data_IF_689296500976
#
_entry.id   IF_689296500976
#
_cell.length_a   1.000
_cell.length_b   1.000
_cell.length_c   1.000
_cell.angle_alpha   90.00
_cell.angle_beta   90.00
_cell.angle_gamma   90.00
#
_symmetry.space_group_name_H-M   'P 1'
#
loop_
_entity.id
_entity.type
_entity.pdbx_description
1 polymer ?
#
# COMPACT_ATOMS: atom_id res chain seq x y z
N UNK A 1 0.16 -0.34 -17.87
CA UNK A 1 0.91 -1.13 -18.63
C UNK A 1 -0.11 -2.48 -18.25
N UNK A 2 -0.93 -3.18 -19.12
CA UNK A 2 -1.81 -4.29 -18.16
C UNK A 2 -1.39 -5.58 -18.29
N UNK A 3 -1.22 -5.75 -16.36
CA UNK A 3 -0.67 -6.93 -16.23
C UNK A 3 -1.14 -8.04 -17.38
N UNK A 4 -0.08 -8.69 -18.00
CA UNK A 4 -0.12 -9.78 -19.17
C UNK A 4 -0.28 -11.02 -18.30
N UNK A 5 0.52 -10.93 -16.82
CA UNK A 5 0.30 -12.32 -16.30
C UNK A 5 -0.75 -13.15 -15.51
N UNK A 6 -1.26 -13.72 -15.48
CA UNK A 6 -2.13 -14.70 -14.36
C UNK A 6 -0.78 -14.33 -13.09
N UNK A 7 -1.25 -13.63 -12.46
CA UNK A 7 -1.01 -13.67 -10.54
C UNK A 7 -0.86 -14.84 -10.40
N UNK A 8 -0.48 -15.99 -9.44
CA UNK A 8 -0.95 -17.24 -8.64
C UNK A 8 -0.75 -18.59 -9.65
N UNK A 9 0.11 -19.30 -9.94
CA UNK A 9 0.36 -20.30 -10.35
C UNK A 9 0.10 -20.73 -9.18
N UNK A 10 -0.56 -21.83 -8.15
CA UNK A 10 -0.62 -22.19 -7.41
C UNK A 10 -0.06 -23.50 -7.62
N UNK A 11 0.97 -23.70 -7.17
CA UNK A 11 2.08 -25.07 -7.71
C UNK A 11 1.38 -26.26 -6.43
N UNK A 12 0.38 -26.16 -5.74
CA UNK A 12 -0.04 -26.93 -4.53
C UNK A 12 -1.21 -27.09 -4.11
N UNK A 13 -2.38 -27.83 -5.08
CA UNK A 13 -3.47 -28.05 -4.60
C UNK A 13 -4.61 -28.34 -2.92
N UNK A 14 -3.20 -28.42 -2.37
CA UNK A 14 -3.93 -29.25 -0.99
C UNK A 14 -3.30 -27.81 -0.10
N UNK A 15 -3.05 -26.41 -0.03
CA UNK A 15 -2.62 -25.31 0.92
C UNK A 15 -4.30 -24.63 1.20
N UNK A 16 -4.53 -24.56 2.12
CA UNK A 16 -5.44 -23.90 2.85
C UNK A 16 -5.76 -22.48 2.56
N UNK A 17 -4.15 -21.77 1.81
CA UNK A 17 -4.29 -20.46 0.58
C UNK A 17 -4.91 -20.53 -0.54
N UNK A 18 -5.53 -21.45 -0.66
CA UNK A 18 -6.10 -22.03 -1.93
C UNK A 18 -7.58 -21.12 -1.29
N UNK A 19 -7.92 -21.36 -0.23
CA UNK A 19 -9.76 -20.62 0.01
C UNK A 19 -8.95 -19.32 0.08
N UNK A 20 -7.93 -18.64 1.07
CA UNK A 20 -7.36 -16.74 0.95
C UNK A 20 -7.14 -16.56 -0.71
N UNK A 21 -6.84 -17.21 -1.61
CA UNK A 21 -6.93 -16.54 -2.95
C UNK A 21 -8.00 -15.76 -3.60
N UNK A 22 -9.50 -16.84 -3.19
CA UNK A 22 -10.82 -16.26 -3.82
C UNK A 22 -10.85 -14.95 -2.98
N UNK A 23 -10.13 -14.53 -1.66
CA UNK A 23 -10.68 -13.05 -0.89
C UNK A 23 -9.81 -11.95 -1.43
N UNK A 24 -8.27 -12.36 -2.11
CA UNK A 24 -7.41 -11.53 -2.55
C UNK A 24 -8.39 -11.31 -4.12
N UNK A 25 -8.90 -12.33 -4.89
CA UNK A 25 -9.21 -11.73 -5.96
C UNK A 25 -10.53 -10.88 -5.79
N UNK A 26 -11.25 -10.95 -4.79
CA UNK A 26 -12.11 -10.13 -4.67
C UNK A 26 -11.33 -8.85 -4.11
N UNK A 27 -10.54 -8.75 -3.15
CA UNK A 27 -9.68 -7.30 -2.88
C UNK A 27 -9.82 -6.35 -4.34
N UNK A 28 -8.82 -7.42 -5.39
CA UNK A 28 -8.52 -6.69 -6.42
C UNK A 28 -9.62 -6.33 -7.74
N UNK A 29 -10.89 -7.33 -7.60
CA UNK A 29 -12.43 -7.00 -7.65
C UNK A 29 -12.58 -5.30 -7.73
N UNK A 30 -12.90 -5.26 -6.18
CA UNK A 30 -13.14 -3.87 -5.29
C UNK A 30 -12.26 -2.68 -6.01
N UNK A 31 -10.74 -3.19 -6.11
CA UNK A 31 -9.91 -1.91 -6.68
C UNK A 31 -10.07 -1.69 -8.02
N UNK A 32 -10.54 -2.76 -8.95
CA UNK A 32 -10.65 -2.64 -10.12
C UNK A 32 -12.07 -2.13 -10.62
N UNK A 33 -13.31 -1.99 -9.44
CA UNK A 33 -14.31 -1.42 -9.62
C UNK A 33 -14.34 -0.14 -9.56
N UNK A 34 -13.46 0.28 -8.56
CA UNK A 34 -13.49 1.92 -7.81
C UNK A 34 -12.47 2.81 -8.90
N UNK A 35 -11.51 1.64 -9.81
CA UNK A 35 -11.13 1.78 -11.06
C UNK A 35 -12.30 3.01 -11.96
N UNK A 36 -12.80 1.77 -12.02
CA UNK A 36 -14.16 2.17 -13.28
C UNK A 36 -15.62 2.96 -12.77
N UNK A 37 -14.91 3.80 -11.28
CA UNK A 37 -16.09 5.25 -10.90
C UNK A 37 -17.21 3.81 -10.28
N UNK A 38 -17.05 2.85 -9.66
CA UNK A 38 -18.15 2.59 -8.82
C UNK A 38 -19.20 3.06 -8.24
N UNK A 39 -18.91 3.55 -7.23
CA UNK A 39 -19.08 4.55 -6.02
C UNK A 39 -20.01 6.05 -6.94
N UNK A 40 -20.01 6.48 -8.19
CA UNK A 40 -20.59 7.61 -8.83
C UNK A 40 -21.98 6.92 -9.54
N UNK A 41 -21.19 6.00 -10.25
CA UNK A 41 -22.17 5.46 -11.21
C UNK A 41 -22.88 4.39 -11.14
N UNK A 42 -22.41 3.07 -10.28
CA UNK A 42 -23.19 2.35 -9.71
C UNK A 42 -24.23 2.49 -8.54
N UNK A 43 -23.65 2.62 -7.67
CA UNK A 43 -24.30 3.07 -6.44
C UNK A 43 -24.76 4.29 -6.29
N UNK A 44 -24.85 5.48 -7.44
CA UNK A 44 -25.96 6.12 -7.57
C UNK A 44 -26.96 6.37 -8.61
N UNK A 45 -26.60 6.11 -9.45
CA UNK A 45 -27.58 5.64 -10.44
C UNK A 45 -28.36 4.35 -10.27
N UNK A 46 -27.96 3.17 -9.80
CA UNK A 46 -28.82 1.88 -9.44
C UNK A 46 -29.43 1.68 -8.52
N UNK A 47 -29.02 3.08 -7.39
CA UNK A 47 -29.30 3.07 -5.92
C UNK A 47 -28.81 1.33 -5.07
N UNK A 48 -27.81 0.65 -5.67
CA UNK A 48 -27.60 -0.56 -5.05
C UNK A 48 -26.41 -0.39 -3.57
N UNK A 49 -26.68 -1.18 -2.99
CA UNK A 49 -25.78 -1.45 -1.99
C UNK A 49 -24.39 -1.43 -1.72
N UNK A 50 -23.77 -0.93 -1.23
CA UNK A 50 -22.03 -0.90 -1.63
C UNK A 50 -21.35 -2.63 -0.90
N UNK A 51 -20.85 -2.21 -1.66
CA UNK A 51 -20.13 -3.77 -2.41
C UNK A 51 -18.85 -3.83 -0.96
N UNK A 52 -19.23 -4.26 0.58
CA UNK A 52 -18.43 -4.73 1.07
C UNK A 52 -17.27 -5.98 0.53
N UNK A 53 -15.98 -5.82 1.57
CA UNK A 53 -15.17 -6.47 1.29
C UNK A 53 -15.24 -8.16 0.79
N UNK A 54 -16.29 -8.39 2.18
CA UNK A 54 -16.48 -9.89 1.85
C UNK A 54 -18.02 -10.33 1.31
N UNK A 55 -18.68 -9.28 0.16
CA UNK A 55 -19.81 -9.53 -0.38
C UNK A 55 -20.26 -10.56 -0.54
N UNK A 56 -19.13 -10.96 -2.21
CA UNK A 56 -19.26 -12.32 -2.79
C UNK A 56 -18.80 -13.75 -2.11
N UNK A 57 -17.90 -13.78 -1.37
CA UNK A 57 -17.62 -14.31 -0.77
C UNK A 57 -18.57 -15.00 0.68
N UNK A 58 -18.88 -14.37 1.27
CA UNK A 58 -19.57 -14.58 2.57
C UNK A 58 -21.46 -14.87 1.96
N UNK A 59 -21.66 -16.13 1.83
CA UNK A 59 -23.32 -16.01 1.57
C UNK A 59 -24.12 -15.56 2.72
N UNK A 60 -25.16 -14.36 1.92
CA UNK A 60 -26.05 -13.70 2.97
C UNK A 60 -27.63 -14.10 2.35
N UNK A 61 -27.67 -13.57 1.17
CA UNK A 61 -28.51 -13.70 1.06
C UNK A 61 -28.84 -14.26 -0.47
N UNK A 62 -28.96 -15.49 -1.77
CA UNK A 62 -28.36 -15.83 -2.60
C UNK A 62 -29.24 -15.26 -3.60
N UNK A 63 -30.53 -14.72 -3.33
CA UNK A 63 -31.62 -14.27 -4.22
C UNK A 63 -31.03 -12.48 -4.51
N UNK A 64 -30.77 -12.00 -3.30
CA UNK A 64 -30.16 -10.84 -3.44
C UNK A 64 -28.40 -10.75 -3.97
N UNK A 65 -27.75 -11.67 -3.23
CA UNK A 65 -26.05 -11.51 -3.63
C UNK A 65 -26.33 -12.17 -5.56
N UNK A 66 -27.57 -12.58 -6.23
CA UNK A 66 -27.62 -13.35 -7.37
C UNK A 66 -27.53 -11.74 -8.45
N UNK A 67 -28.90 -10.82 -8.09
CA UNK A 67 -29.50 -9.83 -8.40
C UNK A 67 -28.30 -8.88 -8.49
N UNK A 68 -27.62 -9.19 -7.56
CA UNK A 68 -26.28 -7.96 -7.49
C UNK A 68 -25.24 -8.56 -8.31
N UNK A 69 -24.63 -9.96 -8.43
CA UNK A 69 -23.95 -10.58 -9.06
C UNK A 69 -24.05 -10.19 -10.63
N UNK A 70 -25.40 -10.39 -11.16
CA UNK A 70 -26.00 -10.38 -12.33
C UNK A 70 -26.05 -9.12 -12.93
N UNK A 71 -26.26 -7.94 -11.92
CA UNK A 71 -26.63 -6.35 -12.16
C UNK A 71 -25.01 -6.00 -12.65
N UNK A 72 -24.13 -6.48 -11.84
CA UNK A 72 -22.73 -5.62 -11.90
C UNK A 72 -21.97 -6.71 -13.03
N UNK A 73 -22.56 -7.64 -13.66
CA UNK A 73 -21.88 -8.07 -14.73
C UNK A 73 -22.47 -7.32 -16.09
N UNK A 74 -23.94 -7.26 -15.70
CA UNK A 74 -24.58 -6.39 -16.66
C UNK A 74 -23.92 -5.22 -16.70
N UNK A 75 -23.70 -4.28 -16.32
CA UNK A 75 -22.82 -3.18 -16.12
C UNK A 75 -21.18 -2.85 -16.59
N UNK A 76 -20.49 -4.30 -16.23
CA UNK A 76 -19.42 -4.54 -16.84
C UNK A 76 -18.92 -4.90 -18.24
N UNK A 77 -20.63 -5.49 -18.43
CA UNK A 77 -20.30 -5.25 -20.06
C UNK A 77 -20.88 -4.05 -20.88
N UNK A 78 -22.08 -3.17 -20.34
CA UNK A 78 -21.79 -1.98 -21.03
C UNK A 78 -20.52 -1.39 -20.99
N UNK A 79 -19.93 -0.89 -19.94
CA UNK A 79 -18.59 -0.22 -19.74
C UNK A 79 -17.55 -1.63 -21.10
N UNK A 80 -17.51 -2.28 -20.92
CA UNK A 80 -16.99 -3.00 -22.60
C UNK A 80 -17.83 -2.44 -23.80
N UNK A 81 -18.97 -1.68 -24.05
CA UNK A 81 -19.18 -0.80 -25.12
C UNK A 81 -20.06 -1.80 -25.88
N UNK A 82 -20.34 -3.37 -25.20
CA UNK A 82 -22.46 -4.30 -25.73
C UNK A 82 -23.14 -3.73 -24.86
N UNK A 83 -24.76 -3.59 -25.59
CA UNK A 83 -25.38 -3.67 -25.20
C UNK A 83 -26.01 -4.73 -23.99
N UNK A 84 -26.14 -4.42 -23.05
CA UNK A 84 -26.76 -5.60 -22.36
C UNK A 84 -28.09 -5.18 -21.19
N UNK A 85 -28.83 -5.50 -21.33
CA UNK A 85 -30.25 -5.45 -20.75
C UNK A 85 -29.98 -5.46 -18.88
N UNK A 86 -30.34 -4.59 -18.67
CA UNK A 86 -30.39 -4.77 -17.01
C UNK A 86 -31.11 -6.08 -16.71
N UNK A 87 -30.63 -7.16 -15.96
CA UNK A 87 -31.49 -8.10 -15.37
C UNK A 87 -32.41 -8.03 -14.65
N UNK A 88 -33.74 -8.02 -15.27
CA UNK A 88 -35.03 -7.99 -14.83
C UNK A 88 -35.25 -9.08 -13.38
N UNK A 89 -36.57 -8.81 -11.92
CA UNK A 89 -36.36 -10.19 -11.15
C UNK A 89 -36.91 -11.40 -11.96
N UNK A 90 -37.65 -10.72 -12.96
CA UNK A 90 -38.84 -12.12 -13.61
C UNK A 90 -37.43 -12.53 -14.71
N UNK A 91 -36.05 -11.97 -14.81
CA UNK A 91 -35.56 -13.04 -16.06
C UNK A 91 -35.22 -14.03 -15.26
N UNK A 92 -35.38 -15.51 -15.95
CA UNK A 92 -34.92 -16.77 -15.77
C UNK A 92 -33.01 -16.84 -15.66
N UNK A 93 -32.77 -17.37 -14.49
CA UNK A 93 -31.70 -17.04 -14.08
C UNK A 93 -30.46 -18.07 -15.00
N UNK A 94 -30.67 -18.93 -15.41
CA UNK A 94 -29.96 -19.89 -16.36
C UNK A 94 -29.65 -18.80 -17.39
N UNK A 95 -30.59 -18.26 -18.11
CA UNK A 95 -30.73 -18.00 -19.49
C UNK A 95 -29.45 -16.66 -19.46
N UNK A 96 -30.43 -15.17 -18.35
CA UNK A 96 -29.15 -14.55 -18.29
C UNK A 96 -27.71 -15.14 -18.09
N UNK A 97 -27.28 -16.17 -16.98
CA UNK A 97 -25.65 -16.80 -16.67
C UNK A 97 -25.77 -17.25 -17.97
N UNK A 98 -26.37 -17.88 -18.87
CA UNK A 98 -25.77 -18.32 -20.40
C UNK A 98 -25.16 -17.20 -21.31
N UNK A 99 -26.43 -15.86 -21.55
CA UNK A 99 -25.88 -14.78 -22.08
C UNK A 99 -24.51 -14.24 -21.50
N UNK A 100 -24.22 -14.20 -20.29
CA UNK A 100 -23.02 -13.16 -19.44
C UNK A 100 -21.68 -14.68 -19.96
N UNK A 101 -22.16 -16.05 -19.86
CA UNK A 101 -20.96 -17.02 -20.36
C UNK A 101 -20.61 -17.04 -21.99
N UNK A 102 -21.70 -16.93 -22.54
CA UNK A 102 -21.52 -16.15 -23.92
C UNK A 102 -20.61 -14.95 -24.40
N UNK A 103 -20.78 -13.96 -23.57
CA UNK A 103 -19.93 -13.30 -23.46
C UNK A 103 -18.70 -12.64 -23.00
N UNK A 104 -18.35 -14.16 -22.64
CA UNK A 104 -17.10 -14.52 -21.80
C UNK A 104 -16.38 -15.23 -22.57
N UNK A 105 -17.14 -15.78 -23.56
CA UNK A 105 -16.41 -17.11 -24.48
C UNK A 105 -16.11 -15.50 -26.28
N UNK A 106 -17.46 -15.12 -26.07
CA UNK A 106 -16.37 -13.45 -27.40
C UNK A 106 -15.29 -12.84 -26.60
N UNK A 107 -14.95 -12.68 -25.39
CA UNK A 107 -13.84 -11.89 -24.94
C UNK A 107 -12.42 -13.42 -25.14
N UNK A 108 -12.53 -14.48 -25.51
CA UNK A 108 -11.54 -15.17 -25.18
C UNK A 108 -11.04 -15.69 -24.09
N UNK A 109 -11.81 -15.70 -23.28
CA UNK A 109 -11.29 -16.37 -21.49
C UNK A 109 -12.28 -17.63 -21.81
N UNK A 110 -11.41 -18.73 -21.32
CA UNK A 110 -11.52 -20.33 -20.99
C UNK A 110 -12.40 -20.23 -19.84
N UNK A 111 -13.62 -20.95 -19.92
CA UNK A 111 -14.47 -20.89 -18.71
C UNK A 111 -14.47 -22.25 -18.53
N UNK A 112 -14.08 -23.23 -17.00
CA UNK A 112 -13.97 -24.54 -17.05
C UNK A 112 -14.86 -24.40 -15.80
N UNK A 113 -16.17 -24.37 -16.14
CA UNK A 113 -17.02 -24.59 -15.17
C UNK A 113 -18.89 -24.60 -15.60
N UNK A 114 -19.20 -25.60 -15.03
CA UNK A 114 -20.82 -25.48 -15.39
C UNK A 114 -21.83 -24.11 -14.49
N UNK A 115 -23.06 -23.79 -15.50
CA UNK A 115 -23.79 -22.51 -15.25
C UNK A 115 -24.08 -23.05 -13.87
N UNK A 116 -24.72 -24.30 -13.23
CA UNK A 116 -25.48 -23.89 -12.15
C UNK A 116 -24.50 -23.43 -10.89
N UNK A 117 -23.08 -23.54 -11.08
CA UNK A 117 -21.99 -22.61 -10.33
C UNK A 117 -22.10 -21.11 -9.85
N UNK A 118 -22.61 -20.53 -10.71
CA UNK A 118 -23.35 -19.05 -10.68
C UNK A 118 -24.05 -18.80 -10.36
N UNK A 119 -25.59 -19.91 -10.11
CA UNK A 119 -26.57 -19.42 -9.63
C UNK A 119 -26.51 -18.71 -8.20
N UNK A 120 -25.83 -19.11 -7.62
CA UNK A 120 -25.30 -19.14 -6.18
C UNK A 120 -25.17 -17.65 -5.91
N UNK A 121 -24.93 -17.07 -7.14
CA UNK A 121 -24.66 -15.55 -7.11
C UNK A 121 -23.22 -15.30 -5.93
N UNK A 122 -22.52 -16.20 -5.39
CA UNK A 122 -21.77 -16.33 -4.11
C UNK A 122 -20.46 -17.56 -4.59
N UNK A 123 -19.10 -16.80 -4.21
CA UNK A 123 -18.08 -18.02 -4.22
C UNK A 123 -16.94 -17.58 -4.94
N UNK A 124 -16.28 -18.43 -5.60
CA UNK A 124 -14.82 -18.18 -6.01
C UNK A 124 -15.30 -17.89 -7.87
N UNK A 125 -16.42 -18.59 -8.05
CA UNK A 125 -16.34 -18.75 -9.67
C UNK A 125 -16.99 -17.70 -10.21
N UNK A 126 -18.07 -17.06 -9.53
CA UNK A 126 -18.42 -15.73 -9.13
C UNK A 126 -17.56 -14.62 -9.40
N UNK A 127 -16.86 -14.74 -8.55
CA UNK A 127 -15.58 -13.40 -8.51
C UNK A 127 -14.98 -13.47 -9.48
N UNK A 128 -14.13 -14.26 -9.88
CA UNK A 128 -13.58 -14.73 -11.24
C UNK A 128 -14.33 -14.60 -12.72
N UNK A 129 -15.79 -14.83 -12.68
CA UNK A 129 -16.22 -14.22 -13.73
C UNK A 129 -15.90 -12.54 -13.56
N UNK A 130 -16.56 -11.51 -12.34
CA UNK A 130 -16.94 -10.09 -12.28
C UNK A 130 -14.98 -9.63 -12.55
N UNK A 131 -14.41 -10.59 -12.29
CA UNK A 131 -12.84 -10.12 -12.03
C UNK A 131 -12.52 -9.51 -14.14
N UNK A 132 -12.50 -10.94 -14.43
CA UNK A 132 -12.66 -10.98 -16.22
C UNK A 132 -12.75 -9.60 -16.92
N UNK A 133 -14.33 -10.17 -16.45
CA UNK A 133 -14.98 -8.83 -16.87
C UNK A 133 -14.54 -7.70 -16.96
N UNK A 134 -14.14 -7.01 -15.52
CA UNK A 134 -13.90 -5.85 -14.90
C UNK A 134 -12.19 -5.54 -15.11
N UNK A 135 -11.53 -6.30 -16.01
CA UNK A 135 -10.23 -6.38 -16.42
C UNK A 135 -10.65 -6.05 -17.50
N UNK A 136 -11.09 -6.70 -18.45
CA UNK A 136 -11.83 -5.93 -19.76
C UNK A 136 -12.17 -5.17 -20.49
N UNK A 137 -13.48 -4.28 -18.98
CA UNK A 137 -13.80 -3.24 -19.00
C UNK A 137 -12.58 -2.14 -18.81
N UNK A 138 -11.50 -2.21 -17.96
CA UNK A 138 -10.45 -1.68 -17.72
C UNK A 138 -9.57 -1.05 -19.06
N UNK A 139 -9.28 -2.40 -19.29
CA UNK A 139 -8.49 -2.90 -21.22
C UNK A 139 -9.54 -1.90 -22.17
N UNK A 140 -10.92 -2.00 -22.24
CA UNK A 140 -11.42 -1.28 -23.59
C UNK A 140 -11.53 0.08 -22.84
N UNK A 141 -11.44 0.51 -21.74
CA UNK A 141 -11.60 2.10 -20.76
C UNK A 141 -10.10 3.02 -21.27
N UNK A 142 -9.01 2.06 -21.76
CA UNK A 142 -7.58 2.95 -21.95
C UNK A 142 -7.37 3.45 -20.51
N UNK A 143 -7.47 3.01 -19.79
CA UNK A 143 -7.19 3.82 -18.04
C UNK A 143 -5.74 4.07 -18.12
N UNK A 144 -5.77 5.72 -18.13
CA UNK A 144 -4.57 6.16 -17.86
C UNK A 144 -4.50 6.40 -15.86
N UNK A 145 -2.97 6.20 -15.30
CA UNK A 145 -3.14 6.25 -14.03
C UNK A 145 -3.16 8.14 -14.43
N UNK A 146 -4.23 8.85 -13.57
CA UNK A 146 -3.44 10.33 -13.71
C UNK A 146 -2.35 10.77 -12.42
N UNK A 147 -1.49 11.09 -12.87
CA UNK A 147 -0.31 11.39 -11.99
C UNK A 147 -0.74 12.39 -10.97
N UNK A 148 -0.36 11.60 -9.72
CA UNK A 148 -0.59 12.95 -8.54
C UNK A 148 -0.30 13.74 -8.30
N UNK A 149 -1.04 15.11 -8.65
CA UNK A 149 -0.76 16.30 -8.11
C UNK A 149 -0.48 16.10 -6.85
N UNK A 150 0.71 16.03 -6.32
CA UNK A 150 0.86 16.44 -4.70
C UNK A 150 1.26 17.90 -4.36
N UNK A 151 0.29 18.93 -3.86
CA UNK A 151 -0.26 19.73 -3.83
C UNK A 151 1.40 19.97 -2.76
N UNK A 152 2.32 20.81 -3.00
CA UNK A 152 3.41 21.35 -2.49
C UNK A 152 3.12 20.78 -0.56
N UNK A 153 3.61 19.90 0.11
CA UNK A 153 3.48 19.22 1.32
C UNK A 153 3.84 20.66 2.00
N UNK A 154 2.92 21.63 2.82
CA UNK A 154 4.03 22.27 4.15
C UNK A 154 4.58 21.66 4.83
N UNK A 155 6.04 21.67 4.32
CA UNK A 155 7.09 21.09 4.90
C UNK A 155 6.86 21.81 6.66
N UNK A 156 6.61 20.86 7.85
CA UNK A 156 6.47 21.23 9.22
C UNK A 156 8.13 20.96 9.45
N UNK A 157 8.89 22.17 9.01
CA UNK A 157 9.94 22.08 9.08
C UNK A 157 10.43 22.55 10.89
N UNK A 158 10.91 21.01 11.23
CA UNK A 158 11.25 21.28 12.68
C UNK A 158 12.14 22.05 12.58
N UNK A 159 12.23 23.40 13.14
CA UNK A 159 12.99 24.60 13.17
C UNK A 159 14.83 24.54 13.64
N UNK A 160 14.85 24.67 12.37
CA UNK A 160 16.58 24.85 12.42
C UNK A 160 16.49 25.95 12.40
N UNK A 161 17.63 27.02 13.39
CA UNK A 161 17.78 28.33 12.80
C UNK A 161 18.83 28.46 12.24
N UNK A 162 18.41 29.07 11.03
CA UNK A 162 19.54 29.91 10.29
C UNK A 162 18.78 31.46 10.09
N UNK A 163 19.33 32.34 10.66
CA UNK A 163 19.27 33.78 10.01
C UNK A 163 19.10 34.39 8.89
N UNK A 164 17.63 34.99 8.51
CA UNK A 164 17.66 35.39 6.97
C UNK A 164 17.40 37.33 7.77
N UNK A 165 18.34 37.97 7.70
CA UNK A 165 17.99 39.25 7.49
C UNK A 165 16.58 40.18 6.48
N UNK A 166 15.45 40.09 6.96
CA UNK A 166 14.10 40.65 5.66
C UNK A 166 13.23 41.76 6.94
N UNK A 167 13.98 42.54 7.06
CA UNK A 167 12.92 43.54 7.99
C UNK A 167 11.70 44.16 6.69
N UNK A 168 10.78 43.29 7.72
CA UNK A 168 9.48 43.95 7.09
C UNK A 168 8.93 45.46 7.27
N UNK A 169 9.04 46.62 6.14
CA UNK A 169 8.69 47.87 6.26
C UNK A 169 7.29 47.84 6.44
N UNK A 170 7.07 48.75 8.02
CA UNK A 170 5.19 48.71 8.07
C UNK A 170 4.87 49.83 7.33
N UNK A 171 5.71 50.75 6.85
CA UNK A 171 5.27 51.61 6.24
C UNK A 171 4.46 51.04 4.82
N UNK A 172 4.29 50.29 3.87
CA UNK A 172 4.74 49.50 2.96
C UNK A 172 3.16 49.16 2.82
N UNK A 173 3.22 48.46 4.22
CA UNK A 173 1.27 48.01 4.23
C UNK A 173 0.90 48.86 4.41
N UNK A 174 0.61 49.68 5.27
CA UNK A 174 -0.06 51.19 5.58
C UNK A 174 -0.51 51.74 4.20
N UNK A 175 0.57 52.17 3.32
CA UNK A 175 -0.08 52.66 1.86
C UNK A 175 -0.61 51.71 1.36
N UNK A 176 -0.66 50.76 1.25
CA UNK A 176 -1.57 49.71 0.56
C UNK A 176 -2.86 49.97 1.32
N UNK A 177 -3.52 49.92 2.51
CA UNK A 177 -4.34 50.21 3.63
C UNK A 177 -5.00 51.48 2.89
N UNK A 178 -4.40 52.23 2.99
CA UNK A 178 -4.94 53.65 2.23
C UNK A 178 -5.39 53.90 0.95
N UNK A 179 -5.07 53.27 -0.10
CA UNK A 179 -5.38 53.03 -1.49
C UNK A 179 -6.71 52.32 -1.55
N UNK A 180 -7.25 51.88 -0.85
CA UNK A 180 -8.55 50.88 -1.08
C UNK A 180 -9.49 51.83 -0.64
N UNK A 181 -9.40 53.24 0.27
CA UNK A 181 -10.29 53.58 0.98
C UNK A 181 -10.44 54.75 0.03
N UNK A 182 -10.15 55.20 -1.05
CA UNK A 182 -10.06 56.95 -1.64
C UNK A 182 -11.04 57.06 -3.04
N UNK A 183 -11.35 55.45 -3.67
CA UNK A 183 -11.99 55.53 -4.73
C UNK A 183 -13.88 55.42 -4.69
N UNK A 184 -14.27 56.12 -3.98
CA UNK A 184 -15.89 56.53 -3.58
C UNK A 184 -16.21 57.64 -3.44
N UNK A 185 -15.97 58.61 -4.47
CA UNK A 185 -16.44 59.81 -4.87
C UNK A 185 -17.88 59.71 -4.58
N UNK A 186 -19.00 59.99 -3.22
CA UNK A 186 -20.44 60.14 -3.62
C UNK A 186 -20.59 61.24 -2.58
N UNK A 187 -21.53 62.43 -3.28
CA UNK A 187 -21.29 63.43 -3.08
C UNK A 187 -22.49 63.97 -1.62
N UNK A 188 -21.27 64.38 -1.09
CA UNK A 188 -21.36 64.43 0.71
C UNK A 188 -21.97 66.12 0.69
N UNK A 189 -23.16 66.59 0.71
CA UNK A 189 -23.92 67.84 0.98
C UNK A 189 -23.58 68.21 2.42
N UNK A 190 -22.34 69.29 2.10
CA UNK A 190 -21.82 69.92 3.25
C UNK A 190 -23.22 70.44 4.01
N UNK A 191 -23.09 70.47 5.45
CA UNK A 191 -24.39 71.22 6.54
C UNK A 191 -23.81 72.19 6.56
N UNK A 192 -22.97 72.69 6.23
CA UNK A 192 -22.40 74.47 5.92
C UNK A 192 -23.40 74.68 5.04
N UNK A 193 -24.04 74.41 4.04
CA UNK A 193 -25.28 74.94 2.81
C UNK A 193 -26.52 74.11 3.36
N UNK A 194 -27.21 74.07 3.97
CA UNK A 194 -28.19 74.13 4.96
C UNK A 194 -28.21 74.92 5.82
N UNK A 195 -27.16 75.39 6.35
CA UNK A 195 -27.31 76.14 7.38
C UNK A 195 -27.35 77.96 6.69
N UNK A 196 -26.73 77.65 5.38
CA UNK A 196 -27.13 79.18 4.86
C UNK A 196 -28.23 79.07 4.22
N UNK A 197 -28.96 78.31 3.88
CA UNK A 197 -30.37 78.12 3.57
C UNK A 197 -31.45 78.68 4.19
N UNK A 198 -30.84 78.22 5.89
CA UNK A 198 -32.19 78.69 7.18
C UNK A 198 -31.81 79.91 7.17
N UNK A 199 -30.63 80.85 7.03
CA UNK A 199 -29.78 81.70 7.40
C UNK A 199 -30.57 82.85 6.18
N UNK A 200 -30.61 82.54 5.19
CA UNK A 200 -31.19 83.52 4.15
C UNK A 200 -32.84 83.68 3.89
N UNK A 201 -33.49 82.16 4.53
CA UNK A 201 -35.13 82.15 4.77
C UNK A 201 -35.07 83.03 5.99
N UNK A 202 -34.88 83.19 7.15
CA UNK A 202 -34.97 84.11 8.40
C UNK A 202 -34.75 85.28 8.33
N UNK A 203 -33.65 85.86 7.42
CA UNK A 203 -33.07 87.34 7.11
C UNK A 203 -34.42 88.19 6.36
N UNK A 204 -35.33 87.17 5.80
CA UNK A 204 -36.50 87.59 4.77
C UNK A 204 -37.25 88.09 5.23
N UNK A 205 -37.67 87.79 6.86
CA UNK A 205 -39.10 87.73 7.54
C UNK A 205 -39.03 89.21 7.97
N UNK A 206 -39.40 90.13 7.61
CA UNK A 206 -39.97 91.17 7.72
C UNK A 206 -40.76 91.01 8.78
N UNK A 207 -41.37 90.66 9.62
CA UNK A 207 -42.41 91.22 10.95
C UNK A 207 -43.26 92.25 10.20
N UNK A 208 -44.45 91.56 9.82
CA UNK A 208 -45.17 93.45 9.62
C UNK A 208 -45.61 93.80 11.24
N UNK A 209 -44.95 94.60 11.70
CA UNK A 209 -45.63 95.86 12.59
C UNK A 209 -46.80 96.46 12.43
N UNK A 210 -47.71 95.82 11.53
CA UNK A 210 -49.01 96.18 12.13
C UNK A 210 -49.95 95.18 12.09
N UNK A 211 -50.96 95.20 12.87
CA UNK A 211 -51.60 94.74 13.58
C UNK A 211 -52.87 94.39 12.50
N UNK A 212 -52.75 93.70 11.41
CA UNK A 212 -53.61 93.80 10.50
C UNK A 212 -55.59 93.33 11.37
N UNK A 213 -55.59 94.63 11.26
CA UNK A 213 -57.13 94.95 12.06
C UNK A 213 -58.08 94.03 10.62
N UNK A 214 -58.89 93.24 10.96
CA UNK A 214 -59.84 92.53 9.75
C UNK A 214 -61.03 93.49 9.46
N UNK A 215 -61.04 94.28 8.58
CA UNK A 215 -61.88 94.93 7.69
C UNK A 215 -62.63 93.42 6.85
N UNK A 216 -62.87 92.29 7.49
CA UNK A 216 -63.37 91.09 6.81
C UNK A 216 -64.92 90.63 7.85
N UNK A 217 -65.88 90.57 6.95
CA UNK A 217 -67.25 90.40 7.48
C UNK A 217 -67.34 89.10 7.89
N UNK A 218 -67.89 89.06 9.03
CA UNK A 218 -68.20 87.20 9.30
C UNK A 218 -68.30 86.03 8.22
N UNK A 219 -69.27 87.16 7.68
CA UNK A 219 -70.19 86.01 6.29
C UNK A 219 -69.19 85.37 5.23
N UNK A 220 -68.44 86.81 4.73
CA UNK A 220 -67.11 86.45 3.57
C UNK A 220 -66.03 85.70 4.35
N UNK A 221 -65.92 85.68 5.45
CA UNK A 221 -64.67 84.77 6.19
C UNK A 221 -65.51 83.28 5.99
N UNK A 222 -66.74 83.26 6.23
CA UNK A 222 -67.30 81.85 6.66
C UNK A 222 -67.37 81.18 5.10
N UNK A 223 -67.40 81.82 4.13
CA UNK A 223 -67.42 81.47 2.66
C UNK A 223 -66.02 80.92 1.96
N UNK A 224 -65.27 81.95 2.77
CA UNK A 224 -63.46 81.26 2.22
C UNK A 224 -63.15 80.19 3.16
N UNK A 225 -64.05 80.16 4.61
CA UNK A 225 -63.67 79.19 5.73
C UNK A 225 -64.19 77.85 4.74
N UNK A 226 -65.25 78.05 4.08
CA UNK A 226 -66.14 76.93 2.81
C UNK A 226 -65.25 76.72 1.46
N UNK A 227 -64.75 77.79 1.34
CA UNK A 227 -63.99 77.61 0.30
C UNK A 227 -63.04 77.20 0.21
N UNK A 228 -62.17 77.12 1.15
CA UNK A 228 -60.86 76.43 1.66
C UNK A 228 -60.55 75.41 2.63
N UNK A 229 -61.98 74.59 3.24
CA UNK A 229 -62.44 73.83 3.72
C UNK A 229 -61.84 72.52 3.25
N UNK A 230 -61.99 72.42 2.25
CA UNK A 230 -62.48 70.66 0.68
C UNK A 230 -60.14 71.09 0.82
N UNK A 231 -59.69 71.97 0.66
CA UNK A 231 -58.30 72.20 0.29
C UNK A 231 -57.66 71.74 1.86
N UNK A 232 -57.94 72.40 3.06
CA UNK A 232 -57.61 71.32 4.19
C UNK A 232 -58.06 70.44 4.11
N UNK A 233 -58.59 69.76 3.95
CA UNK A 233 -59.23 67.96 4.26
C UNK A 233 -58.09 67.43 3.57
N UNK A 234 -56.52 67.70 4.38
CA UNK A 234 -55.38 66.72 4.28
C UNK A 234 -56.20 64.65 4.00
N UNK A 235 -56.77 64.22 2.82
CA UNK A 235 -56.75 63.23 2.09
C UNK A 235 -55.61 62.68 2.52
N UNK A 236 -54.90 61.51 3.93
CA UNK A 236 -53.67 60.96 4.13
C UNK A 236 -54.16 59.97 2.75
N UNK A 237 -53.94 60.16 1.93
CA UNK A 237 -53.72 59.32 0.92
C UNK A 237 -52.50 58.40 1.30
N UNK A 238 -53.06 56.81 1.25
CA UNK A 238 -52.56 55.70 1.56
C UNK A 238 -50.84 55.60 0.13
N UNK A 239 -49.93 56.67 -0.04
CA UNK A 239 -49.25 56.48 -0.49
C UNK A 239 -48.30 55.73 -0.40
N UNK A 240 -47.25 54.73 -0.57
CA UNK A 240 -46.35 53.74 -0.87
C UNK A 240 -45.29 54.55 -0.10
N UNK A 241 -45.46 55.71 0.41
CA UNK A 241 -44.25 56.44 1.10
C UNK A 241 -44.48 56.74 2.63
N UNK A 242 -45.72 56.15 2.91
CA UNK A 242 -46.20 56.26 4.45
C UNK A 242 -44.99 55.89 5.29
N UNK A 243 -44.03 56.19 5.38
CA UNK A 243 -43.11 55.74 6.62
C UNK A 243 -43.41 55.07 7.92
N UNK A 244 -44.49 55.34 7.94
CA UNK A 244 -45.12 55.28 9.06
C UNK A 244 -45.59 53.33 9.00
N UNK A 245 -46.21 53.15 8.11
CA UNK A 245 -46.23 51.72 7.73
C UNK A 245 -44.68 51.03 7.28
N UNK A 246 -44.07 51.55 6.61
CA UNK A 246 -42.63 50.73 6.92
C UNK A 246 -42.32 51.02 7.84
N UNK A 247 -42.33 51.46 9.18
CA UNK A 247 -42.22 51.38 10.53
C UNK A 247 -42.84 50.83 11.40
N UNK A 248 -44.14 50.19 11.08
CA UNK A 248 -44.88 49.14 11.82
C UNK A 248 -44.49 48.06 10.85
N UNK A 249 -43.89 48.05 9.83
CA UNK A 249 -43.17 46.74 8.91
C UNK A 249 -42.34 46.68 9.48
N UNK A 250 -41.44 47.11 9.95
CA UNK A 250 -39.86 46.88 10.44
C UNK A 250 -40.16 46.44 12.26
N UNK A 251 -41.06 47.55 12.63
CA UNK A 251 -41.27 46.46 14.21
C UNK A 251 -42.14 44.88 13.94
N UNK A 252 -42.46 44.83 13.02
CA UNK A 252 -43.66 43.16 12.89
C UNK A 252 -42.36 42.62 12.29
N UNK A 253 -41.27 42.82 11.40
CA UNK A 253 -40.42 42.28 11.26
C UNK A 253 -39.47 42.42 12.51
N UNK A 254 -39.02 42.79 12.96
CA UNK A 254 -38.27 42.43 14.66
C UNK A 254 -38.92 41.74 15.28
N UNK A 255 -40.00 41.77 15.40
CA UNK A 255 -40.77 40.93 16.18
C UNK A 255 -41.02 39.36 15.75
N UNK A 256 -40.84 39.18 14.47
CA UNK A 256 -40.33 37.78 13.91
C UNK A 256 -39.76 37.17 14.27
N UNK A 257 -38.50 37.70 13.80
CA UNK A 257 -37.05 37.52 14.01
C UNK A 257 -36.33 37.22 15.27
N UNK A 258 -36.90 37.72 16.49
CA UNK A 258 -36.79 37.73 17.48
C UNK A 258 -37.56 36.28 18.20
N UNK A 259 -39.21 36.16 17.66
CA UNK A 259 -39.27 35.03 17.87
C UNK A 259 -38.60 33.58 16.69
N UNK A 260 -38.50 34.14 16.01
CA UNK A 260 -37.43 32.83 15.00
C UNK A 260 -35.83 32.52 15.42
N UNK A 261 -35.07 33.54 15.68
CA UNK A 261 -33.91 33.80 16.75
C UNK A 261 -33.84 33.09 18.08
N UNK A 262 -35.51 32.78 18.46
CA UNK A 262 -35.37 32.36 19.99
C UNK A 262 -35.83 30.82 19.59
N UNK A 263 -36.40 30.69 18.90
CA UNK A 263 -36.63 29.29 18.69
C UNK A 263 -35.46 28.76 17.73
N UNK A 264 -34.43 29.37 16.86
CA UNK A 264 -33.19 28.56 16.52
C UNK A 264 -32.44 28.40 17.53
N UNK A 265 -32.14 29.48 18.42
CA UNK A 265 -31.42 29.15 19.78
C UNK A 265 -31.64 28.34 20.49
N UNK A 266 -32.89 27.73 20.89
CA UNK A 266 -33.51 26.87 21.60
C UNK A 266 -33.39 25.38 20.88
N UNK A 267 -33.18 25.09 19.79
CA UNK A 267 -33.09 23.99 18.74
C UNK A 267 -31.88 23.44 18.88
N UNK A 268 -30.80 25.06 18.72
CA UNK A 268 -28.98 24.64 18.71
C UNK A 268 -29.02 24.46 20.20
N UNK A 269 -29.39 24.84 21.15
CA UNK A 269 -28.93 24.66 22.96
C UNK A 269 -29.53 23.36 23.06
N UNK A 270 -30.45 22.79 22.41
CA UNK A 270 -30.81 21.29 22.26
C UNK A 270 -30.12 20.36 21.68
N UNK A 271 -29.35 21.01 20.29
CA UNK A 271 -28.81 20.10 19.67
C UNK A 271 -27.31 19.90 20.49
N UNK A 272 -26.92 20.85 21.07
CA UNK A 272 -25.84 21.08 21.96
C UNK A 272 -25.31 20.16 22.74
N UNK A 273 -26.90 20.18 23.78
CA UNK A 273 -26.96 18.98 24.62
C UNK A 273 -27.29 17.93 24.33
N UNK A 274 -27.55 17.37 23.19
CA UNK A 274 -27.85 15.80 23.00
C UNK A 274 -26.44 15.24 21.72
N UNK A 275 -25.42 16.22 21.42
CA UNK A 275 -24.37 16.12 21.41
C UNK A 275 -23.65 15.88 22.42
N UNK A 276 -23.40 16.77 23.31
CA UNK A 276 -22.63 16.40 24.49
C UNK A 276 -23.12 14.77 25.37
N UNK A 277 -24.07 15.09 25.52
CA UNK A 277 -24.96 12.96 25.76
C UNK A 277 -24.23 12.46 25.24
N UNK A 278 -24.31 12.78 23.73
CA UNK A 278 -23.54 11.41 22.63
C UNK A 278 -22.41 11.28 23.26
N UNK A 279 -21.03 12.24 23.34
CA UNK A 279 -20.31 11.78 23.47
C UNK A 279 -19.73 12.07 24.70
N UNK A 280 -20.42 11.84 25.95
CA UNK A 280 -20.30 11.11 27.26
C UNK A 280 -20.40 9.87 27.36
N UNK A 281 -21.66 9.53 26.19
CA UNK A 281 -21.60 8.02 25.55
C UNK A 281 -20.72 7.25 25.44
N UNK A 282 -20.35 7.95 24.35
CA UNK A 282 -19.27 7.32 23.79
C UNK A 282 -17.74 7.09 24.45
N UNK A 283 -17.40 8.08 25.21
CA UNK A 283 -16.61 8.39 26.56
C UNK A 283 -16.64 7.11 26.99
N UNK A 284 -17.77 7.15 27.82
CA UNK A 284 -18.32 5.53 29.19
C UNK A 284 -18.02 4.54 27.93
N UNK A 285 -18.74 4.22 27.19
CA UNK A 285 -18.15 3.01 26.03
C UNK A 285 -16.44 3.02 26.00
N UNK A 286 -15.95 4.22 25.65
CA UNK A 286 -14.40 3.83 25.26
C UNK A 286 -13.85 3.72 26.53
N UNK A 287 -14.03 4.05 27.44
CA UNK A 287 -13.74 3.45 28.73
C UNK A 287 -13.77 2.59 29.30
N UNK A 288 -15.19 1.65 28.94
CA UNK A 288 -14.98 0.43 29.30
C UNK A 288 -14.65 -0.45 28.18
N UNK A 289 -14.44 0.18 27.48
CA UNK A 289 -13.72 -1.71 26.44
C UNK A 289 -12.14 -1.31 26.79
N UNK A 290 -12.23 0.00 26.90
CA UNK A 290 -10.53 -0.20 27.25
C UNK A 290 -10.44 -0.86 28.67
N UNK A 291 -10.63 -0.78 29.62
CA UNK A 291 -10.51 -1.39 30.48
C UNK A 291 -11.36 -2.93 30.61
N UNK A 292 -11.89 -3.68 29.48
CA UNK A 292 -12.09 -4.93 29.26
C UNK A 292 -10.70 -5.42 28.39
N UNK A 293 -10.24 -4.47 27.29
CA UNK A 293 -8.77 -4.91 26.56
C UNK A 293 -7.65 -4.96 27.27
N UNK A 294 -7.64 -4.11 28.01
CA UNK A 294 -6.54 -3.71 28.66
C UNK A 294 -5.68 -5.12 29.62
N UNK A 295 -6.63 -6.21 30.74
CA UNK A 295 -6.43 -7.60 30.67
C UNK A 295 -6.00 -7.90 29.60
N UNK A 296 -6.45 -8.33 28.68
CA UNK A 296 -5.97 -9.32 27.64
C UNK A 296 -4.81 -8.56 26.54
N UNK A 297 -4.63 -7.20 26.15
CA UNK A 297 -3.43 -6.38 26.05
C UNK A 297 -2.27 -7.43 27.16
N UNK A 298 -2.32 -6.69 28.15
CA UNK A 298 -1.45 -7.43 29.71
C UNK A 298 -1.04 -9.00 29.26
N UNK A 299 -2.25 -9.61 29.00
CA UNK A 299 -2.33 -11.49 28.35
C UNK A 299 -1.27 -11.72 27.27
N UNK A 300 -1.85 -10.84 26.18
CA UNK A 300 -0.93 -10.79 25.45
C UNK A 300 0.65 -10.66 25.20
N UNK A 301 0.70 -9.56 26.25
CA UNK A 301 2.15 -8.89 26.68
C UNK A 301 2.81 -10.49 27.05
N UNK A 302 2.34 -10.93 28.23
CA UNK A 302 3.08 -11.74 28.87
C UNK A 302 3.46 -13.14 28.12
N UNK A 303 2.65 -14.09 27.28
CA UNK A 303 2.51 -14.60 26.31
C UNK A 303 3.51 -14.25 25.64
N UNK A 304 3.31 -12.94 24.89
CA UNK A 304 4.92 -12.44 23.99
C UNK A 304 6.11 -13.12 24.74
N UNK A 305 6.15 -12.54 26.03
CA UNK A 305 7.37 -12.31 26.77
C UNK A 305 7.58 -13.83 27.23
N UNK A 306 6.83 -14.87 26.93
CA UNK A 306 7.00 -16.09 27.01
C UNK A 306 7.71 -17.07 26.18
N UNK A 307 6.70 -16.29 25.16
CA UNK A 307 7.28 -16.68 23.56
C UNK A 307 9.07 -16.88 23.26
N UNK A 308 9.16 -15.26 23.53
CA UNK A 308 10.23 -14.94 23.31
C UNK A 308 11.33 -15.57 23.79
N UNK A 309 10.96 -15.96 25.17
CA UNK A 309 11.81 -16.84 26.17
C UNK A 309 12.07 -18.39 25.93
N UNK A 310 11.11 -19.33 25.29
CA UNK A 310 11.31 -20.14 24.47
C UNK A 310 11.83 -20.05 23.15
N UNK A 311 11.76 -18.99 22.72
CA UNK A 311 12.44 -18.97 20.90
C UNK A 311 13.80 -18.96 21.30
N UNK A 312 14.28 -18.14 22.46
CA UNK A 312 15.76 -17.97 22.94
C UNK A 312 16.42 -19.54 23.81
N UNK A 313 15.57 -20.21 24.24
CA UNK A 313 15.83 -21.32 25.10
C UNK A 313 16.03 -22.57 23.49
N UNK A 314 15.21 -22.41 22.51
CA UNK A 314 15.37 -23.21 21.13
C UNK A 314 16.30 -22.76 20.72
N UNK A 315 17.00 -21.60 20.17
CA UNK A 315 17.65 -21.48 19.79
C UNK A 315 18.72 -21.49 20.41
N UNK A 316 19.34 -21.48 21.60
CA UNK A 316 20.41 -21.92 22.65
C UNK A 316 20.46 -23.82 22.75
N UNK A 317 19.80 -24.07 22.38
CA UNK A 317 19.53 -25.95 22.55
C UNK A 317 19.80 -26.38 21.44
N UNK A 318 19.38 -25.69 20.01
CA UNK A 318 19.41 -25.30 18.30
C UNK A 318 21.16 -25.41 18.25
N UNK A 319 21.56 -24.41 19.15
CA UNK A 319 22.99 -24.26 18.69
C UNK A 319 24.05 -25.34 19.76
N UNK A 320 23.54 -25.41 20.80
CA UNK A 320 24.10 -26.90 21.34
C UNK A 320 24.62 -28.26 20.53
N UNK A 321 22.81 -28.67 19.68
CA UNK A 321 23.03 -29.50 19.07
C UNK A 321 23.86 -29.63 17.78
N UNK A 322 24.09 -28.67 17.22
CA UNK A 322 24.64 -28.47 15.87
C UNK A 322 25.98 -28.35 16.31
N UNK A 323 26.71 -27.83 17.65
CA UNK A 323 27.99 -27.70 18.50
C UNK A 323 28.06 -29.45 18.35
N UNK A 324 27.58 -30.37 19.12
CA UNK A 324 27.72 -31.38 19.35
C UNK A 324 28.14 -32.68 17.97
N UNK A 325 26.90 -32.01 16.90
CA UNK A 325 26.95 -32.61 15.84
C UNK A 325 28.16 -32.50 14.96
N UNK A 326 28.97 -31.14 14.90
CA UNK A 326 30.55 -30.85 14.81
C UNK A 326 31.57 -31.59 15.53
N UNK A 327 31.50 -31.77 16.57
CA UNK A 327 32.42 -32.43 17.51
C UNK A 327 31.96 -33.87 16.94
N UNK A 328 31.16 -34.30 17.22
CA UNK A 328 30.33 -35.92 16.61
C UNK A 328 31.20 -36.57 14.99
N UNK A 329 31.10 -35.33 14.10
CA UNK A 329 31.87 -35.70 12.50
C UNK A 329 33.27 -35.53 12.55
N UNK A 330 33.85 -34.51 13.41
CA UNK A 330 34.98 -34.42 13.79
C UNK A 330 35.74 -36.18 14.74
N UNK A 331 34.96 -36.01 15.51
CA UNK A 331 35.55 -37.74 16.04
C UNK A 331 35.28 -38.72 14.97
N UNK A 332 34.16 -38.85 14.15
CA UNK A 332 34.11 -39.83 13.38
C UNK A 332 35.30 -39.58 12.35
N UNK A 333 35.57 -38.17 11.52
CA UNK A 333 37.07 -38.45 10.83
C UNK A 333 37.71 -38.61 11.69
N UNK A 334 38.39 -38.54 12.83
CA UNK A 334 39.66 -38.76 13.51
C UNK A 334 39.75 -39.98 13.44
N UNK A 335 38.13 -41.18 13.86
CA UNK A 335 38.43 -42.51 13.89
C UNK A 335 38.40 -43.24 12.48
N UNK A 336 38.32 -42.66 11.33
CA UNK A 336 37.93 -42.89 10.03
C UNK A 336 39.87 -42.83 9.87
N UNK A 337 40.16 -41.36 10.06
CA UNK A 337 41.71 -41.72 9.90
C UNK A 337 42.54 -42.75 10.73
N UNK A 338 42.29 -43.00 11.76
CA UNK A 338 42.86 -43.99 12.47
C UNK A 338 42.44 -45.38 12.25
N UNK A 339 41.66 -45.82 11.53
CA UNK A 339 40.98 -46.97 10.79
C UNK A 339 42.04 -46.69 9.24
N UNK A 340 42.42 -45.72 9.04
CA UNK A 340 42.61 -46.03 7.86
C UNK A 340 44.09 -46.04 7.64
N UNK A 341 45.12 -45.65 8.68
CA UNK A 341 46.08 -46.24 9.23
C UNK A 341 46.38 -47.28 9.94
N UNK A 342 45.04 -48.12 10.51
CA UNK A 342 45.49 -49.27 10.70
C UNK A 342 45.35 -50.15 9.59
N UNK A 343 44.54 -49.80 8.75
CA UNK A 343 44.52 -50.87 7.41
C UNK A 343 45.60 -50.53 6.24
N UNK A 344 46.26 -48.83 6.80
CA UNK A 344 47.73 -48.89 5.52
C UNK A 344 48.81 -49.95 6.39
N UNK A 345 48.71 -49.98 7.73
CA UNK A 345 49.86 -50.88 8.58
C UNK A 345 49.33 -52.24 8.45
N UNK A 346 48.47 -52.82 8.40
CA UNK A 346 47.80 -53.84 8.34
C UNK A 346 48.09 -54.50 7.26
N UNK A 347 47.93 -53.77 6.35
CA UNK A 347 48.45 -53.91 4.50
C UNK A 347 49.63 -53.78 4.63
N UNK A 348 50.70 -53.18 5.39
CA UNK A 348 51.96 -52.90 5.09
C UNK A 348 52.43 -54.64 6.22
N UNK A 349 51.81 -54.87 7.25
CA UNK A 349 52.35 -56.12 8.00
C UNK A 349 52.11 -56.97 7.01
N UNK A 350 50.99 -57.35 6.49
CA UNK A 350 50.23 -58.50 5.42
C UNK A 350 51.59 -58.90 4.16
N UNK A 351 51.61 -57.33 3.58
CA UNK A 351 52.80 -57.57 2.54
C UNK A 351 53.53 -57.81 2.80
N UNK A 352 54.03 -59.05 1.95
CA UNK A 352 55.11 -60.03 1.74
C UNK A 352 55.74 -59.70 1.10
N UNK A 353 55.39 -58.34 0.00
CA UNK A 353 56.30 -57.86 -1.40
C UNK A 353 58.01 -57.84 -0.97
N UNK A 354 57.92 -57.30 0.36
CA UNK A 354 59.56 -57.05 1.00
C UNK A 354 60.15 -58.18 0.94
N UNK A 355 59.79 -59.21 2.04
CA UNK A 355 60.40 -59.99 2.08
C UNK A 355 59.79 -61.35 0.73
N UNK A 356 59.80 -60.89 -0.01
CA UNK A 356 59.58 -61.53 -1.88
C UNK A 356 61.07 -60.91 -2.73
N UNK A 357 61.14 -59.69 -2.37
CA UNK A 357 62.19 -59.14 -2.67
C UNK A 357 63.66 -59.26 -1.80
N UNK A 358 63.75 -59.24 -0.98
CA UNK A 358 64.73 -59.93 0.07
C UNK A 358 65.20 -61.38 -0.36
N UNK A 359 64.35 -62.18 -0.74
CA UNK A 359 64.69 -63.25 -1.32
C UNK A 359 64.95 -63.58 -2.97
N UNK A 360 64.49 -62.53 -3.51
CA UNK A 360 64.62 -62.38 -5.29
C UNK A 360 66.17 -62.15 -5.26
N UNK A 361 66.67 -60.91 -4.00
CA UNK A 361 68.08 -60.43 -4.40
C UNK A 361 68.97 -61.50 -3.72
N UNK A 362 68.69 -62.32 -2.78
CA UNK A 362 69.64 -63.50 -1.96
C UNK A 362 69.73 -64.63 -3.34
N UNK A 363 68.55 -64.67 -3.76
CA UNK A 363 68.23 -66.11 -5.15
C UNK A 363 69.21 -65.38 -6.10
N UNK A 364 69.03 -63.97 -6.49
CA UNK A 364 70.26 -63.16 -7.49
C UNK A 364 72.07 -63.08 -7.53
N UNK A 365 72.24 -62.81 -5.68
CA UNK A 365 73.27 -62.97 -5.36
C UNK A 365 74.04 -64.22 -4.72
N UNK A 366 73.09 -65.68 -5.21
CA UNK A 366 73.37 -66.75 -5.10
C UNK A 366 73.63 -66.88 -6.46
N UNK A 367 73.10 -66.93 -7.43
CA UNK A 367 73.64 -67.21 -9.05
C UNK A 367 74.64 -65.96 -9.42
N UNK A 368 74.81 -65.28 -8.90
CA UNK A 368 76.12 -64.48 -9.37
C UNK A 368 77.50 -65.26 -8.48
N UNK A 369 77.37 -65.81 -7.36
CA UNK A 369 78.29 -66.34 -6.52
C UNK A 369 78.45 -67.50 -7.31
N UNK A 370 77.91 -68.36 -7.92
CA UNK A 370 78.11 -69.90 -8.26
C UNK A 370 78.40 -69.48 -10.09
N UNK A 371 77.90 -67.98 -10.69
CA UNK A 371 78.76 -68.01 -11.84
C UNK A 371 80.13 -67.43 -11.45
N UNK A 372 80.64 -66.66 -10.31
CA UNK A 372 82.11 -66.16 -10.22
C UNK A 372 82.85 -67.35 -9.93
N UNK A 373 82.67 -68.20 -9.29
CA UNK A 373 82.90 -69.20 -8.78
C UNK A 373 83.36 -70.40 -10.11
N UNK A 374 82.65 -70.73 -10.55
CA UNK A 374 82.90 -71.07 -12.14
C UNK A 374 83.36 -70.57 -13.13
N UNK A 375 83.74 -68.93 -12.82
CA UNK A 375 85.01 -68.33 -13.55
C UNK A 375 86.05 -68.08 -12.76
N UNK A 376 86.54 -68.03 -11.52
CA UNK A 376 87.52 -68.60 -10.48
C UNK A 376 87.83 -69.97 -11.00
N UNK A 377 87.42 -71.04 -10.75
CA UNK A 377 88.35 -72.17 -11.65
C UNK A 377 88.09 -72.53 -12.98
N UNK A 378 87.96 -71.81 -13.71
CA UNK A 378 88.75 -71.19 -15.28
C UNK A 378 89.51 -70.79 -15.03
N UNK A 379 89.41 -69.32 -14.47
CA UNK A 379 90.94 -69.06 -14.60
C UNK A 379 92.32 -69.62 -13.97
N UNK A 380 91.62 -70.25 -12.67
CA UNK A 380 92.61 -71.34 -11.61
C UNK A 380 93.16 -72.35 -12.74
N UNK A 381 92.12 -73.21 -13.47
CA UNK A 381 92.57 -73.77 -14.78
C UNK A 381 93.45 -73.79 -15.42
N UNK A 382 93.45 -72.08 -16.36
CA UNK A 382 94.14 -71.49 -17.22
C UNK A 382 95.65 -71.47 -16.52
N UNK A 383 95.43 -70.68 -15.40
CA UNK A 383 96.41 -70.30 -14.63
C UNK A 383 97.85 -71.70 -14.46
N UNK A 384 96.72 -72.89 -13.89
CA UNK A 384 97.61 -74.15 -13.88
C UNK A 384 98.21 -74.60 -15.33
N UNK A 385 97.68 -74.42 -16.33
CA UNK A 385 98.03 -74.96 -17.60
C UNK A 385 99.22 -73.94 -18.17
N UNK A 386 98.89 -72.61 -17.93
CA UNK A 386 100.15 -71.53 -18.19
C UNK A 386 101.44 -72.05 -17.70
N UNK A 387 101.32 -72.36 -15.83
CA UNK A 387 102.15 -72.83 -15.19
C UNK A 387 102.89 -74.15 -15.49
N UNK A 388 102.16 -75.10 -15.94
CA UNK A 388 102.64 -76.25 -16.78
C UNK A 388 102.88 -75.91 -17.92
N UNK A 389 102.88 -75.34 -18.87
CA UNK A 389 103.70 -74.47 -19.70
C UNK A 389 104.73 -74.22 -19.78
N UNK A 390 104.47 -73.15 -18.64
CA UNK A 390 106.43 -72.43 -18.35
C UNK A 390 107.54 -73.24 -18.14
N UNK A 391 106.59 -74.50 -16.85
CA UNK A 391 107.58 -75.55 -16.66
C UNK A 391 107.82 -76.22 -17.69
N UNK A 392 107.26 -76.67 -18.70
CA UNK A 392 107.45 -77.39 -19.54
C UNK A 392 108.60 -76.62 -20.74
N UNK A 393 108.60 -75.73 -20.66
CA UNK A 393 109.43 -74.60 -21.81
C UNK A 393 110.68 -74.26 -21.03
N UNK A 394 110.68 -74.75 -19.66
CA UNK A 394 112.15 -74.31 -18.62
C UNK A 394 112.44 -75.79 -19.00
N UNK A 395 111.92 -76.43 -19.24
CA UNK A 395 112.89 -78.01 -19.20
C UNK A 395 113.49 -77.99 -20.86
N UNK A 396 112.48 -77.39 -21.60
CA UNK A 396 112.87 -77.37 -23.49
C UNK A 396 114.43 -76.45 -23.21
N UNK A 397 113.90 -75.14 -23.30
CA UNK A 397 115.27 -74.58 -22.56
C UNK A 397 116.59 -75.18 -21.77
N UNK A 398 116.20 -75.79 -20.65
CA UNK A 398 117.17 -76.70 -20.03
C UNK A 398 118.10 -78.02 -20.95
N UNK A 399 117.21 -78.37 -21.86
CA UNK A 399 117.54 -79.64 -22.35
C UNK A 399 118.54 -78.87 -24.01
N UNK A 400 117.72 -77.68 -24.38
CA UNK A 400 118.69 -77.20 -25.54
C UNK A 400 120.20 -76.48 -24.65
N UNK A 401 119.98 -76.09 -23.52
CA UNK A 401 120.93 -75.26 -23.12
C UNK A 401 122.32 -76.23 -22.84
N UNK A 402 121.98 -78.33 -22.34
CA UNK A 402 123.13 -79.36 -22.71
C UNK A 402 123.81 -79.51 -23.71
N UNK A 403 122.92 -79.33 -24.60
CA UNK A 403 123.24 -80.04 -26.23
C UNK A 403 124.33 -78.77 -26.81
N UNK A 404 123.83 -77.67 -26.17
CA UNK A 404 125.14 -76.59 -26.92
C UNK A 404 126.74 -76.79 -25.82
N UNK A 405 126.25 -76.94 -24.79
CA UNK A 405 127.91 -77.69 -24.08
C UNK A 405 128.64 -78.81 -24.58
N UNK A 406 128.68 -79.19 -25.33
CA UNK A 406 129.03 -80.61 -25.92
C UNK A 406 129.77 -80.21 -27.28
N UNK A 407 130.88 -80.02 -27.68
CA UNK A 407 131.45 -79.92 -28.60
C UNK A 407 132.94 -79.00 -28.58
#
# INVERSE_FOLDING_TARGET
MYRDNPKIIIEDVSASLASFAAYIQMEDLLEKLKLLNYDSEFVQNLKMKNISRHYFMVPTNPGEQFYMFTSLAAWLIRKSGKKFNPPQESDDPNSTISEIMEFLKQIDIRIEFPPNKLKQGVGEHAVFVLDNLADHAIKFLKFKWQKVQIPPDETIIEPEIEEDDAELILEKVEEEMMAEFDDEEDDVIHVDDITKLYKEASSNSQRPDKILESTVDTEEWKLELERVLPQLKITISADSRDWREHLVQMKTLHATMGKDLSGTKSQLEKLNADIGRALDNINTKEIHLNRQLDPQLQELRVLQEELSKVKEEYRDISGGVTERTRVLNKLTEELEQVKKEMDERGSSMTDGTPLINIKKTISKMKSEISEMSIRIGVLEYSLMCSRVRDRAQLQEDMNSTTSTVSV
#
